data_IF_715012917757
#
_entry.id   IF_715012917757
#
_cell.length_a   1.000
_cell.length_b   1.000
_cell.length_c   1.000
_cell.angle_alpha   90.00
_cell.angle_beta   90.00
_cell.angle_gamma   90.00
#
_symmetry.space_group_name_H-M   'P 1'
#
loop_
_entity.id
_entity.type
_entity.pdbx_description
1 polymer ?
#
# COMPACT_ATOMS: atom_id res chain seq x y z
N UNK A 1 -43.97 -37.72 -60.23
CA UNK A 1 -44.34 -36.24 -60.16
C UNK A 1 -44.68 -36.04 -58.88
N UNK A 2 -43.53 -35.74 -57.82
CA UNK A 2 -42.42 -35.27 -57.86
C UNK A 2 -42.68 -33.57 -57.51
N UNK A 3 -43.11 -33.67 -55.65
CA UNK A 3 -42.79 -32.44 -55.42
C UNK A 3 -41.93 -32.82 -53.62
N UNK A 4 -40.88 -32.64 -53.79
CA UNK A 4 -39.86 -31.64 -52.92
C UNK A 4 -39.70 -32.25 -51.32
N UNK A 5 -38.59 -32.79 -50.79
CA UNK A 5 -37.56 -32.68 -50.09
C UNK A 5 -37.36 -31.43 -49.43
N UNK A 6 -38.23 -31.13 -47.71
CA UNK A 6 -37.17 -29.87 -47.52
C UNK A 6 -36.51 -30.28 -46.60
N UNK A 7 -35.23 -30.29 -46.79
CA UNK A 7 -34.44 -30.31 -45.81
C UNK A 7 -34.03 -28.96 -45.16
N UNK A 8 -34.80 -29.12 -43.74
CA UNK A 8 -35.05 -27.76 -43.11
C UNK A 8 -33.65 -27.94 -42.19
N UNK A 9 -32.02 -27.47 -42.65
CA UNK A 9 -31.09 -27.81 -41.50
C UNK A 9 -31.40 -26.26 -41.10
N UNK A 10 -32.02 -26.49 -40.06
CA UNK A 10 -32.27 -24.93 -38.85
C UNK A 10 -30.79 -25.59 -37.60
N UNK A 11 -29.90 -25.38 -38.41
CA UNK A 11 -28.52 -25.30 -38.17
C UNK A 11 -27.47 -23.67 -37.83
N UNK A 12 -28.86 -22.84 -37.70
CA UNK A 12 -28.69 -21.65 -37.24
C UNK A 12 -28.58 -20.78 -36.04
N UNK A 13 -27.58 -21.28 -35.26
CA UNK A 13 -28.06 -20.14 -33.35
C UNK A 13 -26.40 -20.74 -33.24
N UNK A 14 -25.43 -21.49 -33.94
CA UNK A 14 -23.83 -21.23 -33.36
C UNK A 14 -24.04 -20.39 -31.79
N UNK A 15 -23.83 -20.57 -30.71
CA UNK A 15 -23.25 -19.84 -30.07
C UNK A 15 -22.06 -19.45 -30.14
N UNK A 16 -22.07 -18.33 -30.29
CA UNK A 16 -20.95 -17.06 -30.39
C UNK A 16 -20.49 -17.69 -28.92
N UNK A 17 -19.41 -18.38 -29.01
CA UNK A 17 -18.67 -18.43 -27.86
C UNK A 17 -17.59 -16.84 -27.40
N UNK A 18 -18.23 -15.85 -26.75
CA UNK A 18 -17.61 -14.84 -26.34
C UNK A 18 -16.69 -15.88 -25.45
N UNK A 19 -15.05 -15.37 -26.15
CA UNK A 19 -14.10 -15.87 -26.05
C UNK A 19 -13.90 -14.95 -24.29
N UNK A 20 -13.84 -15.59 -23.50
CA UNK A 20 -13.29 -15.39 -22.25
C UNK A 20 -11.90 -14.40 -22.45
N UNK A 21 -11.84 -13.57 -22.86
CA UNK A 21 -10.19 -13.04 -22.90
C UNK A 21 -9.05 -12.98 -21.32
N UNK A 22 -8.68 -13.37 -21.58
CA UNK A 22 -7.87 -13.98 -20.74
C UNK A 22 -7.59 -12.28 -19.39
N UNK A 23 -7.52 -12.95 -18.22
CA UNK A 23 -7.58 -11.62 -17.54
C UNK A 23 -6.15 -10.58 -17.46
N UNK A 24 -6.19 -8.85 -17.74
CA UNK A 24 -4.96 -8.63 -18.13
C UNK A 24 -4.33 -8.43 -16.85
N UNK A 25 -2.81 -8.45 -17.22
CA UNK A 25 -1.84 -9.05 -15.56
C UNK A 25 -0.61 -7.79 -16.25
N UNK A 26 -0.66 -6.75 -15.45
CA UNK A 26 0.00 -5.74 -15.08
C UNK A 26 1.76 -6.33 -15.04
N UNK A 27 2.35 -6.33 -15.61
CA UNK A 27 3.78 -6.34 -15.25
C UNK A 27 4.44 -6.11 -14.20
N UNK A 28 5.27 -6.86 -13.28
CA UNK A 28 5.81 -6.23 -11.88
C UNK A 28 6.32 -5.14 -11.84
N UNK A 29 5.99 -4.55 -10.71
CA UNK A 29 6.83 -2.92 -10.93
C UNK A 29 5.64 -1.93 -11.07
N UNK A 30 4.72 -2.20 -12.39
CA UNK A 30 3.93 -1.08 -12.54
C UNK A 30 3.18 -0.71 -12.27
N UNK A 31 2.46 -1.75 -10.86
CA UNK A 31 1.42 -1.28 -9.98
C UNK A 31 2.17 -0.77 -9.11
N UNK A 32 3.12 -1.33 -8.39
CA UNK A 32 3.83 -0.68 -7.10
C UNK A 32 4.45 1.32 -7.91
N UNK A 33 4.64 1.41 -9.12
CA UNK A 33 4.97 2.62 -9.62
C UNK A 33 3.73 3.57 -9.55
N UNK A 34 2.56 3.19 -9.88
CA UNK A 34 1.81 3.67 -10.25
C UNK A 34 1.09 4.06 -8.87
N UNK A 35 1.54 3.65 -7.71
CA UNK A 35 0.65 3.76 -6.36
C UNK A 35 2.07 4.73 -5.85
N UNK A 36 3.16 4.54 -5.77
CA UNK A 36 4.36 5.19 -5.78
C UNK A 36 3.97 7.10 -6.29
N UNK A 37 3.47 7.04 -7.65
CA UNK A 37 2.93 8.59 -7.94
C UNK A 37 1.95 8.95 -7.29
N UNK A 38 0.91 7.80 -6.97
CA UNK A 38 -0.71 8.79 -6.41
C UNK A 38 -0.07 8.51 -5.00
N UNK A 39 0.34 8.07 -3.89
CA UNK A 39 0.66 8.72 -2.89
C UNK A 39 1.43 9.48 -3.02
N UNK A 40 2.67 10.15 -3.82
CA UNK A 40 3.25 11.21 -3.70
C UNK A 40 2.57 12.57 -4.01
N UNK A 41 1.49 12.08 -4.85
CA UNK A 41 0.69 13.47 -5.31
C UNK A 41 -0.77 13.65 -4.04
N UNK A 42 -0.78 12.81 -3.28
CA UNK A 42 -2.17 13.14 -1.96
C UNK A 42 -1.12 13.48 -0.56
N UNK A 43 -1.62 14.17 0.26
CA UNK A 43 -1.55 14.40 1.34
C UNK A 43 -2.34 13.55 2.78
N UNK A 44 -3.06 12.35 2.40
CA UNK A 44 -4.06 11.65 2.86
C UNK A 44 -3.04 10.83 3.77
N UNK A 45 -3.61 10.65 5.29
CA UNK A 45 -2.93 9.52 6.19
C UNK A 45 -3.64 8.38 5.99
N UNK A 46 -2.36 7.08 5.67
CA UNK A 46 -2.34 6.25 4.88
C UNK A 46 -2.46 4.79 6.61
N UNK A 47 -2.40 5.43 7.26
CA UNK A 47 -2.63 4.67 8.54
C UNK A 47 -3.97 4.37 9.15
N UNK A 48 -5.12 3.37 9.30
CA UNK A 48 -5.89 3.51 9.99
C UNK A 48 -6.25 4.12 10.95
N UNK A 49 -7.19 5.08 11.32
CA UNK A 49 -6.89 6.11 13.03
C UNK A 49 -7.05 4.91 13.94
N UNK A 50 -8.18 4.36 13.90
CA UNK A 50 -8.57 3.47 14.95
C UNK A 50 -7.15 2.58 16.02
N UNK A 51 -6.79 2.09 14.66
CA UNK A 51 -5.83 1.01 15.71
C UNK A 51 -4.62 1.83 16.18
N UNK A 52 -4.39 2.79 15.20
CA UNK A 52 -3.28 3.81 15.90
C UNK A 52 -3.77 4.55 17.16
N UNK A 53 -4.57 5.07 17.43
CA UNK A 53 -5.03 5.79 18.91
C UNK A 53 -5.25 4.57 19.71
N UNK A 54 -5.41 3.61 19.74
CA UNK A 54 -5.67 2.14 20.86
C UNK A 54 -3.95 2.07 21.20
N UNK A 55 -2.97 1.79 19.94
CA UNK A 55 -1.63 2.13 20.07
C UNK A 55 -0.94 3.10 21.22
N UNK A 56 -1.47 4.15 20.61
CA UNK A 56 -0.76 5.84 21.24
C UNK A 56 -1.60 5.20 22.90
N UNK A 57 -2.84 4.82 22.87
CA UNK A 57 -3.60 5.01 24.43
C UNK A 57 -2.60 3.95 25.06
N UNK A 58 -2.29 2.29 24.86
CA UNK A 58 -1.60 1.73 24.56
C UNK A 58 -0.19 1.99 25.80
N UNK A 59 0.01 2.57 24.87
CA UNK A 59 1.65 3.07 25.44
C UNK A 59 1.52 4.38 26.31
N UNK A 60 0.45 5.40 26.70
CA UNK A 60 0.35 6.34 27.37
C UNK A 60 -0.10 5.84 28.62
N UNK A 61 -0.46 5.12 28.66
CA UNK A 61 -1.31 4.22 29.76
C UNK A 61 -0.04 3.16 30.72
N UNK A 62 0.98 2.82 29.53
CA UNK A 62 2.40 2.69 30.22
C UNK A 62 2.96 3.33 30.82
N UNK A 63 3.12 4.50 30.26
CA UNK A 63 4.06 5.57 30.71
C UNK A 63 3.58 6.79 31.84
N UNK A 64 2.29 7.07 31.67
CA UNK A 64 1.73 7.93 32.19
C UNK A 64 0.24 7.85 32.77
N UNK A 65 -0.03 6.95 33.52
CA UNK A 65 -1.13 5.97 33.83
C UNK A 65 -2.62 7.26 34.39
N UNK A 66 -1.82 8.73 34.59
CA UNK A 66 -2.84 9.61 35.29
C UNK A 66 -3.86 10.11 33.72
N UNK A 67 -2.93 10.05 32.45
CA UNK A 67 -3.73 10.97 31.28
C UNK A 67 -4.20 9.57 30.67
N UNK A 68 -6.09 9.73 31.26
CA UNK A 68 -6.86 8.92 30.77
C UNK A 68 -7.69 9.75 29.55
N UNK A 69 -7.21 10.99 29.64
CA UNK A 69 -8.41 11.44 28.33
C UNK A 69 -7.31 12.09 27.35
N UNK A 70 -7.56 12.33 25.90
CA UNK A 70 -6.93 12.75 25.18
C UNK A 70 -7.65 14.20 23.84
N UNK A 71 -7.37 15.35 23.49
CA UNK A 71 -7.88 15.60 22.54
C UNK A 71 -7.65 14.48 21.12
N UNK A 72 -9.15 15.55 20.38
CA UNK A 72 -9.09 14.27 19.21
C UNK A 72 -7.85 15.06 18.21
N UNK A 73 -7.79 16.08 18.27
CA UNK A 73 -6.51 17.18 17.54
C UNK A 73 -5.38 16.64 17.90
N UNK A 74 -5.35 16.40 19.09
CA UNK A 74 -3.56 15.88 20.02
C UNK A 74 -3.13 14.53 19.26
N UNK A 75 -4.21 13.74 18.88
CA UNK A 75 -4.25 12.30 18.16
C UNK A 75 -4.04 12.30 17.00
N UNK A 76 -4.45 13.61 16.20
CA UNK A 76 -4.52 13.46 15.31
C UNK A 76 -2.82 14.01 14.64
N UNK A 77 -2.45 14.76 15.19
CA UNK A 77 -0.91 15.71 15.31
C UNK A 77 0.27 14.49 15.22
N UNK A 78 -0.25 13.51 16.20
CA UNK A 78 0.60 12.69 17.23
C UNK A 78 0.46 11.28 15.47
N UNK A 79 -0.09 11.30 14.84
CA UNK A 79 -0.14 10.59 13.51
C UNK A 79 -0.19 11.06 12.43
N UNK A 80 0.22 12.49 12.27
CA UNK A 80 0.95 13.40 10.94
C UNK A 80 2.23 13.12 11.19
N UNK A 81 2.46 13.54 12.72
CA UNK A 81 4.22 13.21 12.92
C UNK A 81 4.77 11.74 12.80
N UNK A 82 4.05 10.69 13.46
CA UNK A 82 4.58 9.24 13.29
C UNK A 82 4.53 8.73 11.39
N UNK A 83 3.44 9.41 10.79
CA UNK A 83 3.52 9.09 9.19
C UNK A 83 4.69 9.78 8.64
N UNK A 84 4.85 10.96 9.04
CA UNK A 84 5.98 11.73 8.49
C UNK A 84 7.18 11.40 8.33
N UNK A 85 7.46 10.83 10.09
CA UNK A 85 8.58 10.21 10.32
C UNK A 85 8.92 8.79 9.61
N UNK A 86 8.16 8.46 9.29
CA UNK A 86 8.10 6.78 8.46
C UNK A 86 8.56 7.19 7.05
N UNK A 87 7.64 7.83 6.79
CA UNK A 87 8.06 8.06 4.91
C UNK A 87 9.88 8.48 4.82
N UNK A 88 10.26 9.48 5.82
CA UNK A 88 11.22 9.90 5.74
C UNK A 88 12.38 8.94 6.36
N UNK A 89 11.89 7.83 6.50
CA UNK A 89 12.98 6.95 7.00
C UNK A 89 13.09 5.95 6.19
N UNK A 90 12.06 5.89 4.95
CA UNK A 90 12.06 5.06 4.53
C UNK A 90 12.76 6.09 2.96
N UNK A 91 12.68 7.06 2.85
CA UNK A 91 13.38 7.91 1.93
C UNK A 91 14.98 7.74 2.20
N UNK A 92 15.45 7.68 2.91
CA UNK A 92 17.07 7.68 4.09
C UNK A 92 17.35 5.83 3.38
N UNK A 93 16.36 5.17 3.81
CA UNK A 93 16.71 3.81 3.72
C UNK A 93 16.61 3.17 2.07
N UNK A 94 15.73 4.07 1.47
CA UNK A 94 15.65 3.70 0.36
C UNK A 94 17.25 4.04 -0.40
N UNK A 95 17.85 5.36 -0.11
CA UNK A 95 18.98 5.54 -0.59
C UNK A 95 20.22 4.83 -0.46
N UNK A 96 19.96 4.29 0.46
CA UNK A 96 21.07 3.18 0.95
C UNK A 96 20.88 1.85 0.37
N UNK A 97 19.61 1.37 0.01
CA UNK A 97 19.44 0.38 -0.83
C UNK A 97 20.17 0.54 -2.37
N UNK A 98 19.94 1.72 -2.95
CA UNK A 98 20.10 1.70 -4.09
C UNK A 98 21.74 1.78 -4.47
N UNK A 99 22.25 2.50 -3.23
CA UNK A 99 23.31 2.75 -3.23
C UNK A 99 24.52 1.32 -2.98
N UNK A 100 23.69 -0.03 -2.53
CA UNK A 100 24.00 -1.26 -2.69
C UNK A 100 23.78 -1.86 -4.14
N UNK A 101 23.09 -1.00 -4.94
CA UNK A 101 23.11 -1.76 -6.37
C UNK A 101 21.42 -2.61 -6.30
N UNK A 102 20.66 -2.29 -5.24
CA UNK A 102 19.00 -2.91 -4.81
C UNK A 102 17.95 -2.04 -5.21
N UNK A 103 16.74 -2.89 -5.74
CA UNK A 103 15.62 -1.91 -5.78
C UNK A 103 14.64 -2.10 -4.68
N UNK A 104 14.74 -3.85 -3.99
CA UNK A 104 14.04 -4.15 -2.65
C UNK A 104 14.68 -3.91 -1.35
N UNK A 105 14.13 -3.01 -0.09
CA UNK A 105 14.77 -2.22 0.75
C UNK A 105 14.74 -3.44 1.88
N UNK A 106 15.67 -3.51 2.54
CA UNK A 106 15.94 -4.55 3.97
C UNK A 106 16.27 -4.16 4.83
N UNK A 107 16.13 -4.73 6.10
CA UNK A 107 16.08 -4.50 7.86
C UNK A 107 17.64 -3.60 7.66
N UNK A 108 18.55 -3.71 7.00
CA UNK A 108 20.08 -3.47 7.04
C UNK A 108 20.26 -1.97 6.83
N UNK A 109 19.45 -1.67 5.95
CA UNK A 109 19.05 -0.33 5.05
C UNK A 109 18.17 0.70 6.28
N UNK A 110 17.43 0.02 6.82
CA UNK A 110 16.75 0.98 7.46
C UNK A 110 17.62 1.45 8.85
N UNK A 111 18.66 0.08 9.49
CA UNK A 111 19.31 0.14 10.49
C UNK A 111 19.99 0.95 10.18
N UNK A 112 20.86 1.34 8.87
CA UNK A 112 22.16 2.42 8.49
C UNK A 112 22.01 3.50 8.77
N UNK A 113 19.93 3.83 7.72
CA UNK A 113 19.62 5.11 7.65
C UNK A 113 19.60 5.58 9.34
N UNK A 114 18.93 4.91 10.15
CA UNK A 114 18.84 5.39 11.60
C UNK A 114 20.23 5.58 12.38
N UNK A 115 21.37 4.86 11.77
CA UNK A 115 22.56 4.76 12.44
C UNK A 115 23.29 6.61 11.93
N UNK A 116 23.08 7.04 10.39
CA UNK A 116 23.87 7.61 9.71
C UNK A 116 22.82 8.87 10.29
N UNK A 117 21.27 8.57 10.49
CA UNK A 117 20.53 9.86 10.59
C UNK A 117 20.51 10.38 11.94
N UNK A 118 21.25 9.63 12.54
CA UNK A 118 20.83 9.39 14.02
C UNK A 118 19.40 9.39 14.96
N UNK A 119 18.39 9.53 14.25
CA UNK A 119 17.30 9.38 14.17
C UNK A 119 17.01 8.32 15.28
N UNK A 120 16.20 8.28 16.50
CA UNK A 120 15.76 7.15 17.51
C UNK A 120 16.88 6.37 18.08
N UNK A 121 18.06 7.33 18.12
CA UNK A 121 19.08 6.63 19.63
C UNK A 121 18.59 6.79 20.68
N UNK A 122 18.63 5.83 21.76
CA UNK A 122 18.25 6.57 23.00
C UNK A 122 18.92 7.13 23.70
N UNK A 123 18.49 8.40 24.50
CA UNK A 123 18.86 9.14 25.74
C UNK A 123 19.85 9.03 26.55
#
# INVERSE_FOLDING_TARGET
>A
MGIWSINFNLNKYGTGQRQKQKPHRFKPGTQALREIRRLQKTVNLLIPAAPFIRTVKEISNYIAPEVTRWQAEALQALQEAAEDYIVQLFEDSMLCSIHAKRVTLMKKDMELARRLTKKGQPW
#
